data_IF_509329982911
#
_entry.id   IF_509329982911
#
_cell.length_a   1.000
_cell.length_b   1.000
_cell.length_c   1.000
_cell.angle_alpha   90.00
_cell.angle_beta   90.00
_cell.angle_gamma   90.00
#
_symmetry.space_group_name_H-M   'P 1'
#
loop_
_entity.id
_entity.type
_entity.pdbx_description
1 polymer ?
#
# COMPACT_ATOMS: atom_id res chain seq x y z
N UNK A 1 -0.15 -26.69 3.58
CA UNK A 1 -1.08 -25.62 3.38
C UNK A 1 0.19 -24.45 2.47
N UNK A 2 1.42 -24.33 2.87
CA UNK A 2 2.22 -23.72 2.06
C UNK A 2 1.88 -24.26 0.53
N UNK A 3 1.38 -25.27 -0.22
CA UNK A 3 1.24 -25.13 -1.72
C UNK A 3 0.31 -24.57 -1.87
N UNK A 4 -0.56 -23.94 -0.72
CA UNK A 4 -1.64 -23.13 -1.59
C UNK A 4 -1.52 -21.60 -1.67
N UNK A 5 -0.23 -21.24 -0.81
CA UNK A 5 0.38 -19.65 -0.63
C UNK A 5 1.38 -19.66 -1.86
N UNK A 6 1.78 -20.78 -2.52
CA UNK A 6 3.11 -21.12 -3.40
C UNK A 6 2.54 -19.89 -4.90
N UNK A 7 1.53 -19.69 -4.93
CA UNK A 7 0.92 -19.04 -6.27
C UNK A 7 -0.01 -17.78 -6.11
N UNK A 8 -0.27 -17.03 -7.09
CA UNK A 8 -1.36 -15.86 -7.02
C UNK A 8 -2.04 -15.79 -8.27
N UNK A 9 -2.29 -14.83 -8.52
CA UNK A 9 -3.39 -15.49 -10.16
C UNK A 9 -2.23 -14.97 -11.44
N UNK A 10 -1.02 -14.82 -11.12
CA UNK A 10 0.33 -14.62 -11.93
C UNK A 10 0.63 -16.06 -12.82
N UNK A 11 1.56 -15.81 -13.05
CA UNK A 11 1.99 -17.55 -13.96
C UNK A 11 3.81 -17.94 -13.00
N UNK A 12 3.43 -16.75 -11.50
CA UNK A 12 4.66 -17.55 -11.10
C UNK A 12 4.48 -18.32 -9.85
N UNK A 13 5.32 -19.05 -9.41
CA UNK A 13 4.99 -20.12 -8.16
C UNK A 13 6.46 -20.03 -7.61
N UNK A 14 6.61 -19.89 -6.22
CA UNK A 14 7.51 -20.23 -5.72
C UNK A 14 6.80 -20.29 -4.22
N UNK A 15 7.64 -21.87 -3.34
CA UNK A 15 7.40 -22.34 -2.54
C UNK A 15 7.53 -21.40 -0.96
N UNK A 16 6.60 -20.83 0.02
CA UNK A 16 7.27 -19.87 0.99
C UNK A 16 7.84 -21.00 1.68
N UNK A 17 8.79 -20.13 2.50
CA UNK A 17 9.28 -20.98 3.67
C UNK A 17 7.97 -21.60 4.73
N UNK A 18 7.37 -20.42 5.28
CA UNK A 18 6.26 -21.14 6.05
C UNK A 18 5.05 -19.60 5.89
N UNK A 19 3.77 -20.07 6.57
CA UNK A 19 2.72 -19.46 6.39
C UNK A 19 1.88 -18.68 7.61
N UNK A 20 2.20 -17.71 8.27
CA UNK A 20 1.51 -16.97 9.07
C UNK A 20 0.23 -16.35 8.92
N UNK A 21 -1.04 -16.32 10.35
CA UNK A 21 -2.45 -16.18 10.10
C UNK A 21 -2.26 -15.00 11.03
N UNK A 22 -1.81 -14.03 11.33
CA UNK A 22 -1.91 -13.18 12.39
C UNK A 22 -3.13 -13.07 12.85
N UNK A 23 -3.33 -12.25 14.25
CA UNK A 23 -4.84 -11.97 14.41
C UNK A 23 -4.78 -10.75 15.13
N UNK A 24 -3.82 -10.42 15.62
CA UNK A 24 -3.46 -8.93 16.05
C UNK A 24 -2.47 -8.17 15.59
N UNK A 25 -2.04 -6.66 15.57
CA UNK A 25 -0.69 -5.86 15.84
C UNK A 25 0.04 -6.44 16.45
N UNK A 26 0.11 -7.40 17.56
CA UNK A 26 0.99 -7.80 18.63
C UNK A 26 1.76 -8.72 17.37
N UNK A 27 0.89 -9.98 16.47
CA UNK A 27 1.64 -11.01 16.00
C UNK A 27 2.48 -10.55 14.85
N UNK A 28 2.09 -9.42 14.21
CA UNK A 28 2.71 -8.90 13.45
C UNK A 28 4.02 -8.18 13.52
N UNK A 29 4.22 -7.27 14.92
CA UNK A 29 5.12 -6.96 15.26
C UNK A 29 6.05 -8.38 15.81
N UNK A 30 5.82 -9.49 16.59
CA UNK A 30 6.85 -10.73 16.50
C UNK A 30 6.80 -11.35 14.98
N UNK A 31 6.19 -11.24 14.33
CA UNK A 31 6.80 -11.65 13.00
C UNK A 31 8.07 -11.03 12.19
N UNK A 32 7.34 -9.67 12.54
CA UNK A 32 8.92 -8.70 12.06
C UNK A 32 10.21 -9.48 13.13
N UNK A 33 9.65 -9.38 13.85
CA UNK A 33 11.64 -9.61 15.36
C UNK A 33 11.95 -10.77 14.89
N UNK A 34 10.82 -11.84 14.35
CA UNK A 34 10.99 -13.26 14.17
C UNK A 34 12.30 -13.22 12.74
N UNK A 35 11.73 -12.40 11.71
CA UNK A 35 12.40 -12.65 10.79
C UNK A 35 13.62 -11.37 10.57
N UNK A 36 13.64 -10.54 11.30
CA UNK A 36 15.65 -10.11 11.82
C UNK A 36 15.95 -11.03 12.51
N UNK A 37 15.62 -11.61 13.31
CA UNK A 37 16.75 -12.76 14.05
C UNK A 37 16.61 -13.87 13.59
N UNK A 38 16.08 -13.97 12.29
CA UNK A 38 16.12 -15.23 11.16
C UNK A 38 16.86 -15.09 9.99
N UNK A 39 16.98 -14.18 9.77
CA UNK A 39 17.60 -13.12 8.67
C UNK A 39 16.90 -13.84 7.30
N UNK A 40 15.43 -13.60 7.21
CA UNK A 40 14.13 -14.10 6.32
C UNK A 40 13.15 -12.71 6.30
N UNK A 41 12.35 -12.72 5.10
CA UNK A 41 11.73 -12.17 4.98
C UNK A 41 9.93 -12.42 5.01
N UNK A 42 8.98 -11.13 5.04
CA UNK A 42 8.02 -11.67 5.21
C UNK A 42 7.57 -10.46 3.92
N UNK A 43 6.57 -11.84 3.56
CA UNK A 43 5.44 -11.69 2.69
C UNK A 43 4.04 -11.12 2.68
N UNK A 44 3.99 -9.93 2.76
CA UNK A 44 2.35 -9.59 3.26
C UNK A 44 1.16 -10.40 1.78
N UNK A 45 0.17 -10.88 2.59
CA UNK A 45 -1.05 -11.23 1.64
C UNK A 45 -2.09 -10.81 2.15
N UNK A 46 -3.07 -10.07 0.84
CA UNK A 46 -4.55 -10.32 1.13
C UNK A 46 -5.02 -11.45 0.40
N UNK A 47 -6.09 -10.86 -0.55
CA UNK A 47 -6.55 -11.64 -1.50
C UNK A 47 -5.84 -12.58 -2.34
N UNK A 48 -4.29 -12.06 -2.83
CA UNK A 48 -3.80 -12.95 -3.59
C UNK A 48 -3.79 -12.86 -5.28
N UNK A 49 -4.58 -11.99 -5.62
CA UNK A 49 -4.98 -11.25 -6.85
C UNK A 49 -3.81 -10.45 -7.71
N UNK A 50 -2.76 -10.23 -7.64
CA UNK A 50 -1.93 -9.95 -8.61
C UNK A 50 -1.64 -10.87 -9.39
N UNK A 51 -1.56 -10.06 -10.35
CA UNK A 51 -1.03 -10.93 -11.61
C UNK A 51 0.23 -10.89 -12.13
N UNK A 52 1.51 -10.23 -11.33
CA UNK A 52 2.81 -9.93 -11.78
C UNK A 52 3.65 -10.87 -10.17
N UNK A 53 2.95 -11.67 -9.40
CA UNK A 53 3.72 -12.69 -8.86
C UNK A 53 4.12 -11.47 -7.83
N UNK A 54 3.40 -10.70 -7.14
CA UNK A 54 3.66 -9.36 -5.93
C UNK A 54 3.71 -10.26 -4.52
N UNK A 55 3.09 -11.18 -4.26
CA UNK A 55 2.88 -12.02 -3.12
C UNK A 55 3.34 -13.89 -3.19
N UNK A 56 4.04 -13.66 -4.10
CA UNK A 56 5.05 -14.98 -4.37
C UNK A 56 6.63 -14.88 -3.85
N UNK A 57 6.65 -16.05 -3.47
CA UNK A 57 8.20 -16.10 -2.82
C UNK A 57 8.69 -16.92 -1.78
N UNK A 58 9.67 -17.14 -1.37
CA UNK A 58 10.49 -18.02 -0.26
C UNK A 58 10.65 -17.35 0.50
N UNK A 59 10.14 -16.21 1.24
CA UNK A 59 10.35 -16.05 2.21
C UNK A 59 8.53 -16.60 3.54
N UNK A 60 8.38 -15.92 4.62
CA UNK A 60 6.97 -15.75 5.55
C UNK A 60 6.13 -15.10 4.89
N UNK A 61 5.16 -15.94 4.31
CA UNK A 61 3.66 -15.50 3.46
C UNK A 61 2.90 -14.91 4.66
N UNK A 62 2.75 -13.96 5.21
CA UNK A 62 2.10 -12.87 5.86
C UNK A 62 0.51 -12.79 5.85
N UNK A 63 -0.70 -13.96 6.00
CA UNK A 63 -2.08 -13.38 5.48
C UNK A 63 -2.63 -13.17 6.45
N UNK A 64 -3.61 -11.38 6.22
CA UNK A 64 -3.80 -10.42 6.92
C UNK A 64 -5.69 -10.54 6.36
N UNK A 65 -5.63 -11.62 5.55
CA UNK A 65 -7.41 -11.51 4.56
C UNK A 65 -8.15 -11.97 5.95
N UNK A 66 -7.68 -12.93 6.81
CA UNK A 66 -8.55 -13.71 7.59
C UNK A 66 -8.97 -12.57 9.07
N UNK A 67 -8.35 -11.80 9.42
CA UNK A 67 -8.32 -11.29 10.77
C UNK A 67 -8.54 -9.66 10.71
N UNK A 68 -7.78 -8.89 9.78
CA UNK A 68 -7.70 -7.62 9.42
C UNK A 68 -8.76 -6.99 8.38
N UNK A 69 -10.33 -7.77 8.88
CA UNK A 69 -11.28 -7.38 7.78
C UNK A 69 -12.49 -6.72 8.67
N UNK A 70 -11.86 -5.52 9.58
CA UNK A 70 -13.01 -4.71 10.08
C UNK A 70 -12.86 -3.24 8.93
N UNK A 71 -14.11 -2.87 8.98
CA UNK A 71 -14.22 -1.30 8.71
C UNK A 71 -14.31 -0.70 9.90
N UNK A 72 -13.24 -0.02 10.30
CA UNK A 72 -13.24 0.78 11.74
C UNK A 72 -14.28 1.97 12.28
N UNK A 73 -14.16 2.74 10.79
CA UNK A 73 -14.81 4.28 11.23
C UNK A 73 -15.49 4.78 9.84
N UNK A 74 -16.56 4.93 10.03
CA UNK A 74 -16.94 5.99 8.89
C UNK A 74 -17.12 7.86 8.72
N UNK A 75 -16.58 8.33 8.59
CA UNK A 75 -16.96 9.51 8.12
C UNK A 75 -18.06 10.50 7.28
N UNK A 76 -19.27 10.49 6.78
CA UNK A 76 -20.21 10.94 6.28
C UNK A 76 -19.89 11.88 5.50
N UNK A 77 -19.42 13.04 6.86
CA UNK A 77 -19.88 14.38 6.21
C UNK A 77 -18.07 15.06 4.99
N UNK A 78 -17.13 14.36 5.80
CA UNK A 78 -15.84 14.60 5.13
C UNK A 78 -15.68 13.15 3.99
N UNK A 79 -16.71 12.55 3.79
CA UNK A 79 -16.56 11.11 2.58
C UNK A 79 -15.46 10.56 2.80
N UNK A 80 -14.58 9.67 4.18
CA UNK A 80 -13.58 9.00 4.43
C UNK A 80 -14.15 7.68 5.57
N UNK A 81 -13.42 6.51 4.94
CA UNK A 81 -13.61 5.42 6.06
C UNK A 81 -12.43 5.12 6.31
N UNK A 82 -12.42 4.39 7.11
CA UNK A 82 -11.11 3.72 7.79
C UNK A 82 -11.49 2.05 7.71
N UNK A 83 -10.82 1.45 7.08
CA UNK A 83 -10.62 -0.10 7.18
C UNK A 83 -9.42 -0.51 7.39
N UNK A 84 -9.60 -1.83 7.76
CA UNK A 84 -8.05 -2.85 7.96
C UNK A 84 -7.60 -3.35 6.19
N UNK A 85 -6.87 -3.99 5.98
CA UNK A 85 -6.04 -4.48 4.78
C UNK A 85 -7.40 -5.48 4.35
N UNK A 86 -8.03 -6.61 4.94
CA UNK A 86 -8.28 -7.00 4.25
C UNK A 86 -10.18 -7.18 4.30
N UNK A 87 -10.49 -5.77 4.51
CA UNK A 87 -12.19 -5.50 3.96
C UNK A 87 -11.96 -5.70 1.68
N UNK A 88 -13.48 -6.49 1.81
CA UNK A 88 -13.10 -7.10 0.63
C UNK A 88 -13.74 -5.60 -0.39
N UNK A 89 -13.12 -5.29 -1.71
CA UNK A 89 -13.59 -3.54 -2.25
C UNK A 89 -15.40 -3.55 -2.40
N UNK A 90 -15.71 -5.12 -2.90
CA UNK A 90 -17.44 -4.75 -2.62
C UNK A 90 -18.03 -4.69 -1.64
N UNK A 91 -17.53 -5.50 -0.47
CA UNK A 91 -18.38 -5.38 0.51
C UNK A 91 -17.81 -4.02 1.11
N UNK A 92 -16.96 -3.64 1.05
CA UNK A 92 -17.07 -2.06 1.01
C UNK A 92 -18.17 -1.19 0.42
N UNK A 93 -18.32 -1.33 -0.95
CA UNK A 93 -19.46 -0.80 -1.30
C UNK A 93 -20.92 -1.01 -0.94
N UNK A 94 -21.21 -2.60 -0.67
CA UNK A 94 -22.25 -2.53 0.34
C UNK A 94 -22.64 -1.85 0.88
N UNK A 95 -21.46 -1.98 1.93
CA UNK A 95 -21.30 -0.81 3.32
C UNK A 95 -21.89 0.61 3.36
N UNK A 96 -21.08 1.12 2.47
CA UNK A 96 -21.46 2.45 1.94
C UNK A 96 -22.15 3.00 0.92
N UNK A 97 -23.15 2.09 0.33
CA UNK A 97 -24.36 2.30 -0.05
C UNK A 97 -24.91 2.85 0.47
N UNK A 98 -25.66 2.51 1.41
CA UNK A 98 -27.19 3.29 2.07
C UNK A 98 -26.55 4.74 2.67
N UNK A 99 -25.24 4.83 2.79
CA UNK A 99 -25.16 6.19 2.89
C UNK A 99 -24.50 7.13 2.32
N UNK A 100 -24.96 6.80 0.70
CA UNK A 100 -24.82 7.85 -0.09
C UNK A 100 -23.13 7.61 -1.16
N UNK A 101 -22.09 7.20 -0.92
CA UNK A 101 -20.75 6.64 -0.67
C UNK A 101 -20.14 5.56 -1.88
N UNK A 102 -19.49 5.85 -2.24
CA UNK A 102 -18.89 5.02 -3.28
C UNK A 102 -17.35 4.86 -3.44
N UNK A 103 -16.92 3.53 -3.11
CA UNK A 103 -15.01 3.68 -3.44
C UNK A 103 -14.95 3.13 -4.71
N UNK A 104 -14.18 4.15 -5.60
CA UNK A 104 -14.66 4.40 -6.93
C UNK A 104 -13.24 3.55 -7.67
N UNK A 105 -12.28 3.10 -7.25
CA UNK A 105 -11.60 2.32 -7.40
C UNK A 105 -12.03 0.72 -7.97
N UNK A 106 -11.63 -0.11 -8.95
CA UNK A 106 -12.92 -1.08 -9.44
C UNK A 106 -11.50 -2.09 -10.25
N UNK A 107 -11.45 -3.06 -9.80
CA UNK A 107 -10.34 -4.45 -10.51
C UNK A 107 -11.52 -5.53 -11.01
N UNK A 108 -10.76 -6.24 -12.15
CA UNK A 108 -12.18 -7.55 -12.47
C UNK A 108 -12.13 -8.34 -11.22
N UNK A 109 -10.98 -8.45 -10.40
CA UNK A 109 -11.48 -9.25 -8.77
C UNK A 109 -12.47 -8.14 -7.87
N UNK A 110 -12.75 -7.25 -8.28
CA UNK A 110 -13.75 -6.70 -6.96
C UNK A 110 -14.45 -6.96 -5.74
N UNK A 111 -14.93 -8.39 -6.45
CA UNK A 111 -15.68 -9.39 -5.37
C UNK A 111 -14.55 -9.64 -4.36
N UNK A 112 -13.53 -9.77 -4.42
CA UNK A 112 -12.33 -10.58 -3.45
C UNK A 112 -11.09 -9.58 -3.08
N UNK A 113 -11.00 -8.71 -4.10
CA UNK A 113 -9.70 -7.61 -4.18
C UNK A 113 -10.03 -7.05 -2.53
N UNK A 114 -8.87 -7.04 -2.22
CA UNK A 114 -8.74 -6.52 -0.57
C UNK A 114 -8.02 -4.95 -0.41
N UNK A 115 -8.60 -4.48 0.22
CA UNK A 115 -8.59 -2.98 0.45
C UNK A 115 -6.57 -2.82 0.33
N UNK A 116 -5.77 -3.70 1.49
CA UNK A 116 -4.83 -3.41 1.42
C UNK A 116 -3.71 -3.94 -0.08
N UNK A 117 -4.40 -4.48 -0.28
CA UNK A 117 -3.77 -5.43 -1.91
C UNK A 117 -3.96 -4.51 -3.01
N UNK A 118 -4.92 -3.42 -2.92
CA UNK A 118 -5.32 -2.70 -3.32
C UNK A 118 -4.60 -1.51 -3.28
N UNK A 119 -4.45 -0.95 -2.33
CA UNK A 119 -3.15 -0.19 -2.04
C UNK A 119 -1.31 -0.57 -2.41
N UNK A 120 -1.54 -1.48 -2.01
CA UNK A 120 -0.04 -1.86 -2.24
C UNK A 120 0.51 -1.84 -3.95
N UNK A 121 -0.66 -2.23 -4.77
CA UNK A 121 -0.78 -2.27 -5.99
C UNK A 121 -1.01 -1.23 -6.78
N UNK A 122 -1.19 -0.22 -6.19
CA UNK A 122 -2.40 1.10 -6.75
C UNK A 122 -3.28 0.50 -7.52
N UNK A 123 -4.04 -0.27 -7.36
CA UNK A 123 -4.70 -0.97 -8.20
C UNK A 123 -5.85 -0.07 -8.63
N UNK A 124 -6.21 -0.23 -10.33
CA UNK A 124 -7.09 0.81 -10.43
C UNK A 124 -7.94 -0.44 -11.95
N UNK A 125 -9.05 0.11 -12.82
CA UNK A 125 -10.00 -0.86 -13.37
C UNK A 125 -10.54 -0.33 -15.17
N UNK A 126 -11.03 -0.81 -15.07
CA UNK A 126 -12.23 0.25 -16.41
C UNK A 126 -12.33 1.22 -16.55
N UNK A 127 -12.96 1.76 -15.35
CA UNK A 127 -13.81 2.63 -14.48
C UNK A 127 -12.61 3.96 -14.44
N UNK A 128 -11.16 3.56 -14.20
CA UNK A 128 -10.28 4.26 -13.99
C UNK A 128 -10.02 5.88 -14.80
N UNK A 129 -10.73 5.89 -15.97
CA UNK A 129 -10.73 7.25 -16.26
C UNK A 129 -11.60 8.07 -16.18
N UNK A 130 -12.67 7.75 -15.04
CA UNK A 130 -13.29 8.48 -13.98
C UNK A 130 -12.97 8.24 -12.59
N UNK A 131 -12.40 7.27 -12.26
CA UNK A 131 -12.34 7.14 -10.83
C UNK A 131 -10.87 6.86 -10.46
N UNK A 132 -10.32 6.78 -11.26
CA UNK A 132 -8.36 6.76 -11.08
C UNK A 132 -8.11 5.84 -10.24
N UNK A 133 -7.09 5.56 -9.93
CA UNK A 133 -6.41 4.74 -9.13
C UNK A 133 -6.72 4.54 -7.65
N UNK A 134 -6.37 3.59 -7.10
CA UNK A 134 -6.49 3.57 -5.68
C UNK A 134 -5.83 4.90 -5.28
N UNK A 135 -4.89 5.25 -5.62
CA UNK A 135 -4.22 5.80 -4.70
C UNK A 135 -5.05 6.97 -4.47
N UNK A 136 -5.22 7.84 -5.66
CA UNK A 136 -6.29 9.04 -5.52
C UNK A 136 -7.01 9.09 -4.38
N UNK A 137 -7.92 7.55 -4.23
CA UNK A 137 -8.79 7.75 -2.55
C UNK A 137 -7.84 7.51 -1.51
N UNK A 138 -6.94 7.58 -1.52
CA UNK A 138 -5.99 7.18 -0.45
C UNK A 138 -5.69 8.14 0.47
N UNK A 139 -5.98 8.81 1.66
CA UNK A 139 -5.82 9.70 2.36
C UNK A 139 -4.68 9.75 3.49
N UNK A 140 -4.75 8.33 3.97
CA UNK A 140 -3.67 7.66 4.69
C UNK A 140 -3.54 6.75 4.92
N UNK A 141 -2.44 6.01 5.30
CA UNK A 141 -1.54 4.95 5.51
C UNK A 141 -1.15 4.28 6.63
N UNK A 142 -2.13 3.56 8.03
CA UNK A 142 -1.05 3.22 9.12
C UNK A 142 -0.42 1.66 8.65
N UNK A 143 1.05 1.75 8.83
CA UNK A 143 2.07 1.05 8.36
C UNK A 143 2.71 0.30 9.45
N UNK A 144 3.51 -0.61 9.42
CA UNK A 144 4.51 -1.14 10.34
C UNK A 144 5.88 -1.04 9.69
N UNK A 145 6.57 -0.12 9.79
CA UNK A 145 8.00 -0.50 8.97
C UNK A 145 9.08 -1.90 9.30
N UNK A 146 10.22 -2.14 8.81
CA UNK A 146 10.74 -3.32 8.81
C UNK A 146 11.44 -3.37 10.37
N UNK A 147 11.55 -2.30 11.25
CA UNK A 147 11.61 -2.20 12.35
C UNK A 147 10.71 -2.33 13.65
N UNK A 148 9.86 -2.32 13.10
CA UNK A 148 8.55 -3.01 14.10
C UNK A 148 8.10 -1.04 14.63
N UNK A 149 8.42 -0.49 13.75
CA UNK A 149 7.65 1.09 14.17
C UNK A 149 6.35 1.06 13.12
N UNK A 150 5.38 1.55 14.21
CA UNK A 150 3.83 1.65 13.71
C UNK A 150 4.22 3.15 13.45
N UNK A 151 3.57 3.79 12.22
CA UNK A 151 4.37 4.88 11.49
C UNK A 151 2.72 5.25 10.78
N UNK A 152 2.35 6.54 10.32
CA UNK A 152 1.13 6.79 9.85
C UNK A 152 1.49 7.94 8.59
N UNK A 153 1.60 7.32 7.21
CA UNK A 153 1.14 8.30 6.45
C UNK A 153 0.46 9.23 5.80
N UNK A 154 0.91 9.83 5.92
CA UNK A 154 -0.69 11.31 5.35
C UNK A 154 0.37 12.49 4.50
N UNK A 155 -0.81 13.16 4.17
CA UNK A 155 -0.44 14.75 3.70
C UNK A 155 0.34 15.42 4.76
N UNK A 156 1.48 15.76 4.46
CA UNK A 156 2.40 16.61 5.51
C UNK A 156 2.16 18.30 5.16
N UNK A 157 2.12 19.00 5.69
CA UNK A 157 2.89 20.43 4.98
C UNK A 157 4.06 20.28 5.58
N UNK A 158 4.68 21.45 5.33
CA UNK A 158 6.35 21.53 5.34
C UNK A 158 7.12 21.69 6.46
N UNK A 159 6.74 22.13 7.57
CA UNK A 159 7.06 21.83 8.59
C UNK A 159 6.96 20.60 9.08
N UNK A 160 6.13 19.85 9.35
CA UNK A 160 5.80 18.64 9.45
C UNK A 160 6.67 17.77 8.74
N UNK A 161 7.17 18.02 7.23
CA UNK A 161 8.10 17.34 6.56
C UNK A 161 9.48 17.17 7.02
N UNK A 162 9.60 18.36 7.33
CA UNK A 162 11.18 18.87 7.87
C UNK A 162 11.29 18.48 9.68
N UNK A 163 10.39 18.13 10.32
CA UNK A 163 10.59 17.78 11.59
C UNK A 163 10.53 15.98 11.51
N UNK A 164 9.47 15.49 10.24
CA UNK A 164 9.68 13.90 9.63
C UNK A 164 11.19 13.27 9.80
N UNK A 165 11.63 14.34 8.89
CA UNK A 165 13.17 14.20 8.48
C UNK A 165 14.22 14.22 9.60
N UNK A 166 13.85 15.29 10.43
CA UNK A 166 15.26 15.17 11.43
C UNK A 166 14.75 13.99 12.92
N UNK A 167 13.74 13.64 12.57
CA UNK A 167 13.39 11.88 13.53
C UNK A 167 14.95 11.25 13.19
N UNK A 168 14.93 10.14 14.50
CA UNK A 168 16.91 9.62 14.20
C UNK A 168 15.99 7.97 14.19
N UNK A 169 15.10 7.88 13.83
CA UNK A 169 14.56 6.60 13.51
C UNK A 169 14.32 6.09 11.96
N UNK A 170 14.27 4.95 11.79
CA UNK A 170 14.14 4.38 10.21
C UNK A 170 12.99 5.21 9.56
N UNK A 171 11.75 6.05 9.85
CA UNK A 171 10.95 6.81 9.68
C UNK A 171 11.62 8.06 8.77
N UNK A 172 12.69 8.27 9.75
CA UNK A 172 13.19 10.05 9.77
C UNK A 172 14.13 9.68 8.65
N UNK A 173 14.87 8.51 8.72
CA UNK A 173 15.63 8.11 7.69
C UNK A 173 15.14 7.76 5.88
N UNK A 174 13.85 7.15 6.22
CA UNK A 174 13.16 7.80 4.80
C UNK A 174 12.71 8.65 3.92
N UNK A 175 12.06 9.85 5.41
CA UNK A 175 11.85 11.18 4.86
C UNK A 175 13.05 11.75 4.21
N UNK A 176 14.53 11.66 4.83
CA UNK A 176 15.89 12.26 4.36
C UNK A 176 16.18 12.01 2.58
N UNK A 177 16.04 10.33 3.04
CA UNK A 177 16.27 9.71 1.51
C UNK A 177 15.50 10.41 0.67
N UNK A 178 14.38 10.33 0.87
CA UNK A 178 13.30 11.11 -0.38
C UNK A 178 13.70 12.63 -0.62
N UNK A 179 13.69 12.81 0.76
CA UNK A 179 14.22 14.10 0.13
C UNK A 179 15.62 14.53 -0.01
N UNK A 180 16.75 13.88 -0.23
CA UNK A 180 18.01 13.88 -1.10
C UNK A 180 17.90 13.52 -2.28
N UNK A 181 16.68 12.62 -2.43
CA UNK A 181 16.92 12.12 -3.86
C UNK A 181 16.12 13.17 -4.90
N UNK A 182 15.14 13.97 -4.47
CA UNK A 182 14.48 14.47 -5.29
C UNK A 182 15.01 16.01 -4.75
N UNK A 183 15.81 16.75 -4.39
CA UNK A 183 16.56 17.70 -4.15
C UNK A 183 17.62 17.63 -5.03
N UNK A 184 18.39 16.73 -5.63
CA UNK A 184 18.97 16.51 -6.68
C UNK A 184 18.15 16.92 -8.00
N UNK A 185 19.02 17.59 -8.86
CA UNK A 185 18.60 18.41 -10.05
C UNK A 185 18.85 17.88 -11.02
N UNK A 186 20.02 16.67 -11.10
CA UNK A 186 20.05 15.69 -12.04
C UNK A 186 18.97 14.85 -12.08
N UNK A 187 18.28 14.13 -10.77
CA UNK A 187 17.55 13.50 -10.69
C UNK A 187 16.27 13.90 -10.94
N UNK A 188 15.65 14.78 -10.83
CA UNK A 188 14.33 15.94 -11.46
C UNK A 188 14.72 16.13 -12.72
N UNK A 189 15.64 16.03 -13.52
CA UNK A 189 15.08 16.01 -14.70
C UNK A 189 14.98 14.47 -15.52
N UNK A 190 15.93 13.89 -14.84
CA UNK A 190 15.48 11.89 -15.40
C UNK A 190 14.31 11.82 -14.81
N UNK A 191 13.57 11.88 -13.79
CA UNK A 191 12.07 11.80 -13.17
C UNK A 191 11.15 12.45 -14.62
N UNK A 192 11.55 13.87 -14.80
CA UNK A 192 10.55 14.63 -15.95
C UNK A 192 10.88 14.19 -17.25
N UNK A 193 11.50 13.07 -17.77
CA UNK A 193 12.49 12.59 -18.86
C UNK A 193 11.53 11.27 -19.21
N UNK A 194 11.54 10.67 -18.32
CA UNK A 194 11.62 9.10 -18.08
C UNK A 194 9.89 8.78 -17.68
N UNK A 195 9.00 9.15 -16.77
CA UNK A 195 7.81 9.36 -16.28
C UNK A 195 6.96 9.64 -17.50
N UNK A 196 5.61 9.15 -17.56
CA UNK A 196 4.50 9.35 -18.84
C UNK A 196 3.81 10.76 -18.62
N UNK A 197 3.53 11.36 -19.92
CA UNK A 197 3.28 12.81 -19.34
C UNK A 197 2.02 12.58 -18.28
N UNK A 198 2.19 13.62 -17.95
CA UNK A 198 0.66 14.31 -16.51
C UNK A 198 -0.44 13.89 -17.44
N UNK A 199 -0.80 14.31 -18.74
CA UNK A 199 -1.92 14.35 -19.53
C UNK A 199 -2.16 12.80 -19.50
N UNK A 200 -1.64 11.61 -19.41
CA UNK A 200 -2.30 10.11 -18.90
C UNK A 200 -2.52 9.78 -17.38
N UNK A 201 -3.76 9.92 -17.46
CA UNK A 201 -4.41 10.24 -16.41
C UNK A 201 -4.00 8.25 -15.17
N UNK A 202 -4.00 7.62 -16.17
CA UNK A 202 -3.70 6.37 -15.75
C UNK A 202 -2.50 5.81 -16.02
N UNK A 203 -1.66 5.77 -15.22
CA UNK A 203 -0.07 6.23 -15.26
C UNK A 203 0.33 4.92 -13.32
N UNK A 204 0.71 3.95 -13.91
CA UNK A 204 0.88 2.73 -12.88
C UNK A 204 2.69 2.47 -13.42
N UNK A 205 3.90 3.09 -13.60
CA UNK A 205 4.85 2.92 -13.61
C UNK A 205 5.98 2.51 -12.31
N UNK A 206 5.20 2.04 -11.31
CA UNK A 206 5.83 1.80 -10.05
C UNK A 206 5.87 2.92 -8.82
N UNK A 207 7.24 3.23 -8.38
CA UNK A 207 6.53 4.23 -7.34
C UNK A 207 6.18 5.58 -7.69
N UNK A 208 5.32 6.05 -7.36
CA UNK A 208 5.02 7.82 -8.18
C UNK A 208 5.84 8.86 -7.75
N UNK A 209 7.41 8.88 -7.50
CA UNK A 209 8.06 9.56 -7.33
C UNK A 209 7.86 11.32 -8.10
N UNK A 210 7.15 10.69 -9.22
CA UNK A 210 6.85 12.12 -10.26
C UNK A 210 6.23 12.71 -9.47
N UNK A 211 5.03 12.37 -8.72
CA UNK A 211 4.04 13.10 -8.33
C UNK A 211 4.61 13.97 -6.97
N UNK A 212 5.32 13.17 -5.99
CA UNK A 212 6.41 13.90 -4.94
C UNK A 212 7.00 15.05 -5.07
N UNK A 213 7.58 14.88 -6.76
CA UNK A 213 8.50 15.98 -6.95
C UNK A 213 7.52 17.39 -7.31
N UNK A 214 6.22 16.92 -7.65
CA UNK A 214 5.52 18.28 -7.84
C UNK A 214 5.02 18.75 -6.39
N UNK A 215 5.57 18.53 -5.91
CA UNK A 215 4.79 19.22 -3.95
C UNK A 215 6.04 19.61 -3.40
N UNK A 216 5.51 20.87 -2.58
CA UNK A 216 6.61 21.00 -1.97
C UNK A 216 7.32 20.28 -0.89
N UNK A 217 8.63 20.29 -0.63
CA UNK A 217 9.42 21.36 -1.00
C UNK A 217 10.33 21.37 -2.28
N UNK A 218 9.58 20.64 -3.38
CA UNK A 218 10.26 20.08 -4.66
C UNK A 218 10.12 21.06 -6.06
N UNK A 219 9.21 21.54 -5.58
CA UNK A 219 8.47 22.13 -6.35
C UNK A 219 9.20 24.04 -5.92
#
# INVERSE_FOLDING_TARGET
IRTLYATDASAYREMPLAVAIPKTKSDILQLIQFVKDNHTSLIPRTAGTSLAGQVVGNGIVVDVSKHFTQIIELNKEEKWVRVQPGVIRDELNLFLKPHGLYFGPETSTANRAMIGGMVGNNSCGSNSVVYKSTREHTIEVTAFLSDGSEVVFKKLNLDEFHAKCEQPNLEGTIYKNIRSLLSNYDNQLEIRKQFPKQTIERRNTGYAIDLLLETAPFT
#
